data_IF_152048276290
#
_entry.id   IF_152048276290
#
_cell.length_a   1.000
_cell.length_b   1.000
_cell.length_c   1.000
_cell.angle_alpha   90.00
_cell.angle_beta   90.00
_cell.angle_gamma   90.00
#
_symmetry.space_group_name_H-M   'P 1'
#
loop_
_entity.id
_entity.type
_entity.pdbx_description
1 polymer ?
#
# COMPACT_ATOMS: atom_id res chain seq x y z
N UNK A 1 1.86 -21.29 33.41
CA UNK A 1 2.47 -19.94 32.96
C UNK A 1 2.68 -19.11 33.47
N UNK A 2 3.81 -18.57 33.30
CA UNK A 2 4.48 -17.02 33.95
C UNK A 2 3.83 -16.18 33.39
N UNK A 3 3.79 -14.88 34.57
CA UNK A 3 3.57 -13.65 33.89
C UNK A 3 3.99 -13.19 32.65
N UNK A 4 5.35 -13.21 32.42
CA UNK A 4 6.08 -13.14 31.17
C UNK A 4 5.47 -13.56 29.87
N UNK A 5 5.15 -15.05 30.15
CA UNK A 5 4.85 -16.20 28.86
C UNK A 5 3.26 -15.55 28.63
N UNK A 6 2.40 -14.99 29.45
CA UNK A 6 1.25 -14.21 29.24
C UNK A 6 1.15 -12.84 28.32
N UNK A 7 2.18 -12.43 28.64
CA UNK A 7 2.47 -10.79 28.24
C UNK A 7 2.80 -11.12 26.67
N UNK A 8 3.56 -12.24 26.58
CA UNK A 8 4.34 -12.25 25.15
C UNK A 8 3.37 -12.99 24.46
N UNK A 9 2.22 -13.59 24.61
CA UNK A 9 1.21 -14.04 23.88
C UNK A 9 0.10 -12.82 23.60
N UNK A 10 -0.15 -11.74 24.41
CA UNK A 10 -0.98 -10.84 24.54
C UNK A 10 -0.45 -10.11 23.26
N UNK A 11 1.51 -9.85 23.30
CA UNK A 11 1.48 -9.19 22.53
C UNK A 11 1.47 -9.65 21.41
N UNK A 12 1.68 -10.87 20.95
CA UNK A 12 1.67 -11.71 19.45
C UNK A 12 0.06 -11.86 19.33
N UNK A 13 -1.33 -12.01 19.71
CA UNK A 13 -2.02 -12.09 19.45
C UNK A 13 -2.23 -10.45 18.69
N UNK A 14 -2.02 -9.24 19.60
CA UNK A 14 -2.53 -8.08 19.34
C UNK A 14 -1.34 -7.50 18.08
N UNK A 15 -0.42 -8.02 17.94
CA UNK A 15 0.19 -8.25 16.28
C UNK A 15 -0.54 -8.87 15.27
N UNK A 16 -1.31 -9.97 15.28
CA UNK A 16 -1.98 -10.85 14.54
C UNK A 16 -3.33 -9.86 13.95
N UNK A 17 -4.15 -9.22 15.52
CA UNK A 17 -5.44 -8.97 15.11
C UNK A 17 -5.12 -7.14 14.70
N UNK A 18 -3.64 -6.93 14.42
CA UNK A 18 -3.68 -5.45 13.74
C UNK A 18 -3.53 -5.58 12.51
N UNK A 19 -2.55 -7.09 12.06
CA UNK A 19 -2.37 -7.50 10.70
C UNK A 19 -3.46 -7.51 10.10
N UNK A 20 -4.48 -8.30 10.86
CA UNK A 20 -5.90 -8.75 9.61
C UNK A 20 -6.29 -7.21 9.68
N UNK A 21 -6.40 -6.39 10.26
CA UNK A 21 -7.05 -4.73 10.29
C UNK A 21 -6.51 -4.08 8.86
N UNK A 22 -4.87 -4.32 8.64
CA UNK A 22 -4.14 -3.94 7.23
C UNK A 22 -3.95 -4.88 6.31
N UNK A 23 -5.67 -5.68 5.87
CA UNK A 23 -5.24 -6.65 4.88
C UNK A 23 -5.11 -5.98 3.89
N UNK A 24 -3.86 -6.03 3.32
CA UNK A 24 -3.56 -6.00 1.59
C UNK A 24 -4.67 -5.42 0.82
N UNK A 25 -4.74 -4.24 0.31
CA UNK A 25 -5.64 -3.09 -0.09
C UNK A 25 -5.69 -3.84 -1.83
N UNK A 26 -6.73 -4.27 -2.27
CA UNK A 26 -7.27 -4.37 -3.41
C UNK A 26 -7.50 -3.10 -4.36
N UNK A 27 -5.78 -2.68 -4.71
CA UNK A 27 -5.74 -1.14 -5.95
C UNK A 27 -6.37 -0.94 -6.37
N UNK A 28 -7.30 -2.22 -6.59
CA UNK A 28 -8.64 -2.13 -7.85
C UNK A 28 -9.19 -1.69 -7.47
N UNK A 29 -9.87 -1.66 -6.11
CA UNK A 29 -11.19 -1.45 -5.89
C UNK A 29 -11.10 -0.11 -4.72
N UNK A 30 -9.86 0.56 -4.98
CA UNK A 30 -9.92 1.52 -4.30
C UNK A 30 -10.47 3.11 -4.81
N UNK A 31 -11.60 3.87 -4.27
CA UNK A 31 -11.70 5.42 -4.04
C UNK A 31 -11.07 6.35 -4.57
N UNK A 32 -9.81 5.89 -4.57
CA UNK A 32 -8.59 7.15 -5.05
C UNK A 32 -8.69 7.82 -6.14
N UNK A 33 -8.50 9.09 -6.54
CA UNK A 33 -8.89 9.86 -7.77
C UNK A 33 -7.79 9.59 -8.54
N UNK A 34 -8.08 9.40 -9.72
CA UNK A 34 -7.20 9.36 -11.02
C UNK A 34 -6.47 10.98 -11.22
N UNK A 35 -6.89 11.69 -11.20
CA UNK A 35 -6.29 12.69 -11.02
C UNK A 35 -5.59 13.15 -9.63
N UNK A 36 -4.76 14.59 -9.77
CA UNK A 36 -4.53 15.51 -8.72
C UNK A 36 -5.54 16.02 -7.90
N UNK A 37 -5.59 16.07 -6.83
CA UNK A 37 -7.04 16.52 -5.98
C UNK A 37 -6.56 17.45 -5.20
N UNK A 38 -6.58 19.00 -5.00
CA UNK A 38 -6.44 19.49 -3.81
C UNK A 38 -7.27 18.95 -2.64
N UNK A 39 -6.46 18.76 -1.53
CA UNK A 39 -6.47 18.22 -0.19
C UNK A 39 -6.34 19.61 0.94
N UNK A 40 -6.58 19.34 1.45
CA UNK A 40 -6.63 19.96 2.95
C UNK A 40 -5.28 19.66 4.25
N UNK A 41 -4.41 20.27 4.07
CA UNK A 41 -3.17 19.71 4.82
C UNK A 41 -3.42 19.50 6.42
N UNK A 42 -4.22 20.07 7.10
CA UNK A 42 -4.95 19.80 8.28
C UNK A 42 -5.18 18.38 8.45
N UNK A 43 -5.76 17.74 7.61
CA UNK A 43 -6.24 16.49 7.40
C UNK A 43 -5.22 15.46 7.73
N UNK A 44 -4.50 16.08 7.12
CA UNK A 44 -3.30 15.19 6.74
C UNK A 44 -1.76 15.23 8.48
N UNK A 45 -2.51 15.94 8.67
CA UNK A 45 -1.23 16.40 10.16
C UNK A 45 -1.78 15.60 11.03
N UNK A 46 -3.64 15.45 11.16
CA UNK A 46 -3.94 14.86 12.45
C UNK A 46 -3.72 13.41 13.26
N UNK A 47 -3.31 12.45 12.62
CA UNK A 47 -2.78 11.68 13.11
C UNK A 47 -0.98 11.29 13.71
N UNK A 48 -0.06 12.45 12.85
CA UNK A 48 1.23 12.54 13.59
C UNK A 48 1.38 13.61 13.77
N UNK A 49 0.77 14.65 13.88
CA UNK A 49 1.11 16.04 14.67
C UNK A 49 1.85 16.60 13.52
N UNK A 50 2.36 15.79 12.48
CA UNK A 50 3.65 16.78 11.68
C UNK A 50 3.68 16.24 9.95
N UNK A 51 2.87 17.46 9.21
CA UNK A 51 3.35 17.16 7.96
C UNK A 51 4.38 16.39 6.98
N UNK A 52 5.51 16.66 7.68
CA UNK A 52 6.78 15.78 7.21
C UNK A 52 6.51 14.54 7.09
N UNK A 53 6.25 13.92 8.36
CA UNK A 53 5.96 13.11 8.37
C UNK A 53 4.84 12.14 8.36
N UNK A 54 3.81 12.94 7.97
CA UNK A 54 2.42 12.02 7.10
C UNK A 54 3.24 11.79 5.74
N UNK A 55 3.82 13.25 5.00
CA UNK A 55 4.03 12.70 3.98
C UNK A 55 5.44 11.48 3.79
N UNK A 56 6.32 11.14 4.11
CA UNK A 56 6.97 10.23 4.60
C UNK A 56 6.48 8.76 4.51
N UNK A 57 5.71 8.96 5.52
CA UNK A 57 4.62 7.43 5.77
C UNK A 57 3.90 7.09 3.92
N UNK A 58 3.44 7.96 3.66
CA UNK A 58 2.55 8.28 2.41
C UNK A 58 3.27 7.91 1.55
N UNK A 59 4.87 8.20 1.05
CA UNK A 59 6.00 8.03 0.04
C UNK A 59 6.05 6.45 0.27
N UNK A 60 6.59 6.20 1.54
CA UNK A 60 6.82 4.53 1.94
C UNK A 60 5.82 3.80 1.23
N UNK A 61 4.52 3.74 1.65
CA UNK A 61 3.04 3.42 1.19
C UNK A 61 3.18 2.78 -0.34
N UNK A 62 3.14 4.55 -1.36
CA UNK A 62 3.47 4.37 -2.76
C UNK A 62 4.43 3.39 -3.02
N UNK A 63 5.69 3.59 -3.02
CA UNK A 63 6.69 2.41 -3.14
C UNK A 63 6.14 1.25 -2.92
N UNK A 64 5.78 0.82 -1.84
CA UNK A 64 5.11 -0.51 -1.45
C UNK A 64 4.00 -0.95 -2.82
N UNK A 65 3.10 -0.38 -2.58
CA UNK A 65 2.12 -0.19 -3.75
C UNK A 65 2.28 -0.23 -5.27
N UNK A 66 3.74 0.54 -5.48
CA UNK A 66 4.21 0.68 -6.67
C UNK A 66 4.88 -0.95 -6.98
N UNK A 67 5.80 -1.23 -6.10
CA UNK A 67 6.39 -2.59 -6.50
C UNK A 67 5.09 -3.96 -6.73
N UNK A 68 4.28 -3.87 -6.30
CA UNK A 68 3.18 -4.75 -6.19
C UNK A 68 2.28 -4.61 -7.30
N UNK A 69 2.27 -3.67 -7.67
CA UNK A 69 1.65 -3.36 -9.35
C UNK A 69 2.37 -3.75 -10.52
N UNK A 70 3.94 -3.22 -10.28
CA UNK A 70 4.42 -3.70 -11.38
C UNK A 70 4.98 -5.71 -11.54
N UNK A 71 4.71 -5.68 -10.10
CA UNK A 71 4.59 -7.22 -9.87
C UNK A 71 3.77 -7.97 -10.45
N UNK A 72 2.41 -7.70 -10.53
CA UNK A 72 1.19 -7.95 -10.52
C UNK A 72 1.24 -7.94 -12.75
N UNK A 73 1.74 -7.17 -12.57
CA UNK A 73 1.69 -6.61 -14.06
C UNK A 73 2.71 -7.76 -14.78
N UNK A 74 4.00 -7.76 -14.49
CA UNK A 74 4.80 -8.78 -14.36
C UNK A 74 4.53 -10.02 -14.69
N UNK A 75 3.50 -10.60 -13.95
CA UNK A 75 3.58 -12.07 -13.47
C UNK A 75 2.11 -12.21 -15.06
N UNK A 76 0.63 -11.24 -15.15
CA UNK A 76 0.46 -11.22 -16.17
C UNK A 76 0.62 -11.42 -17.51
N UNK A 77 1.73 -10.47 -17.54
CA UNK A 77 2.51 -10.16 -19.00
C UNK A 77 3.32 -11.47 -19.36
N UNK A 78 4.15 -12.13 -18.64
CA UNK A 78 4.66 -13.37 -18.68
C UNK A 78 3.83 -14.88 -19.29
N UNK A 79 2.08 -14.38 -18.57
CA UNK A 79 1.35 -15.46 -19.16
C UNK A 79 1.06 -15.77 -19.99
N UNK A 80 0.99 -14.49 -20.77
CA UNK A 80 0.75 -14.28 -22.43
C UNK A 80 2.17 -14.70 -23.07
N UNK A 81 3.40 -14.05 -22.76
CA UNK A 81 4.89 -13.94 -23.36
C UNK A 81 5.07 -15.42 -23.92
N UNK A 82 4.54 -16.64 -23.06
CA UNK A 82 4.92 -17.79 -23.22
C UNK A 82 3.96 -18.55 -23.97
N UNK A 83 3.21 -17.80 -24.65
CA UNK A 83 1.67 -18.86 -25.72
C UNK A 83 2.51 -18.37 -27.18
N UNK A 84 3.06 -16.90 -27.24
CA UNK A 84 3.49 -16.38 -28.21
C UNK A 84 5.42 -16.79 -29.00
N UNK A 85 5.86 -17.26 -28.20
CA UNK A 85 7.08 -17.63 -28.49
C UNK A 85 7.11 -18.95 -29.59
N UNK A 86 6.18 -19.16 -29.83
CA UNK A 86 5.76 -20.33 -31.08
C UNK A 86 5.14 -19.62 -32.37
N UNK A 87 5.29 -18.67 -32.16
CA UNK A 87 4.75 -17.95 -33.93
C UNK A 87 5.60 -16.62 -34.75
N UNK A 88 6.20 -17.29 -35.56
CA UNK A 88 7.40 -16.28 -36.30
C UNK A 88 6.48 -15.04 -36.77
N UNK A 89 5.49 -14.76 -36.62
CA UNK A 89 4.84 -13.49 -36.94
C UNK A 89 4.45 -12.88 -35.62
N UNK A 90 5.04 -11.16 -35.60
CA UNK A 90 5.21 -10.44 -34.58
C UNK A 90 3.12 -9.98 -34.70
N UNK A 91 2.21 -11.06 -34.44
CA UNK A 91 0.75 -10.85 -34.00
C UNK A 91 0.67 -9.45 -33.25
N UNK A 92 0.07 -8.29 -33.04
CA UNK A 92 -0.40 -7.33 -32.06
C UNK A 92 -1.07 -8.27 -30.82
N UNK A 93 -0.34 -8.73 -29.81
CA UNK A 93 -1.45 -9.09 -28.96
C UNK A 93 -2.07 -8.39 -28.27
N UNK A 94 -3.65 -8.78 -28.64
CA UNK A 94 -4.95 -7.30 -28.51
C UNK A 94 -5.01 -7.86 -26.48
N UNK A 95 -4.67 -8.76 -26.38
CA UNK A 95 -4.57 -9.06 -24.51
C UNK A 95 -3.95 -8.23 -24.04
N UNK A 96 -2.51 -8.01 -24.53
CA UNK A 96 -1.59 -7.70 -23.31
C UNK A 96 -2.01 -6.31 -24.06
N UNK A 97 -2.19 -5.40 -24.85
CA UNK A 97 -2.80 -4.09 -25.39
C UNK A 97 -3.60 -4.17 -24.31
N UNK A 98 -4.75 -4.92 -23.85
CA UNK A 98 -5.72 -4.29 -23.15
C UNK A 98 -5.25 -4.41 -21.71
N UNK A 99 -4.66 -5.13 -21.03
CA UNK A 99 -3.66 -5.37 -20.26
C UNK A 99 -3.19 -4.18 -19.93
N UNK A 100 -2.32 -3.76 -20.63
CA UNK A 100 -1.47 -2.45 -20.36
C UNK A 100 -2.12 -1.30 -20.57
N UNK A 101 -3.51 -1.36 -20.86
CA UNK A 101 -4.23 0.09 -20.89
C UNK A 101 -5.36 -0.14 -19.49
N UNK A 102 -5.51 -1.23 -19.02
CA UNK A 102 -5.67 -1.48 -17.53
C UNK A 102 -5.07 -0.72 -16.31
N UNK A 103 -4.08 -1.53 -16.70
CA UNK A 103 -2.77 -0.86 -15.19
C UNK A 103 -2.53 0.62 -15.99
N UNK A 104 -2.78 1.10 -17.06
CA UNK A 104 -2.25 2.68 -17.10
C UNK A 104 -3.45 3.75 -16.54
N UNK A 105 -4.93 2.83 -16.73
CA UNK A 105 -5.84 3.60 -16.01
C UNK A 105 -5.75 3.80 -14.36
N UNK A 106 -5.26 2.98 -14.25
CA UNK A 106 -5.22 2.98 -12.67
C UNK A 106 -4.78 4.52 -11.72
N UNK A 107 -5.64 4.77 -11.21
CA UNK A 107 -4.78 5.27 -9.98
C UNK A 107 -3.17 5.47 -10.00
N UNK A 108 -2.46 6.45 -10.13
CA UNK A 108 -1.10 6.67 -9.26
C UNK A 108 -0.53 6.13 -8.02
N UNK A 109 0.32 5.48 -7.70
CA UNK A 109 0.36 4.53 -6.37
C UNK A 109 0.51 5.87 -5.61
N UNK A 110 0.79 6.87 -5.69
CA UNK A 110 0.94 8.36 -4.63
C UNK A 110 -0.56 8.41 -4.48
N UNK A 111 -1.18 8.51 -4.99
CA UNK A 111 -2.51 9.07 -4.78
C UNK A 111 -3.55 7.85 -4.10
N UNK A 112 -3.11 6.38 -4.59
CA UNK A 112 -3.73 4.94 -3.85
C UNK A 112 -2.93 5.61 -2.28
N UNK A 113 -1.80 5.66 -2.14
CA UNK A 113 -1.44 5.84 -0.90
C UNK A 113 -2.11 7.26 0.06
N UNK A 114 -1.76 8.52 -0.43
CA UNK A 114 -2.89 9.14 0.07
C UNK A 114 -4.19 8.91 0.44
N UNK A 115 -4.57 8.02 -0.25
CA UNK A 115 -6.26 7.77 -0.41
C UNK A 115 -6.35 6.68 0.94
N UNK A 116 -5.61 5.57 1.13
CA UNK A 116 -5.12 4.72 2.17
C UNK A 116 -4.52 5.70 3.33
N UNK A 117 -4.42 6.33 3.76
CA UNK A 117 -3.60 6.90 4.64
C UNK A 117 -4.88 8.07 5.19
N UNK A 118 -5.56 8.96 4.21
CA UNK A 118 -6.98 9.87 4.91
C UNK A 118 -8.18 8.65 5.55
N UNK A 119 -8.07 6.93 4.81
CA UNK A 119 -9.02 6.21 5.05
C UNK A 119 -8.60 5.32 6.03
N UNK A 120 -7.39 6.27 6.87
CA UNK A 120 -7.08 5.21 8.40
C UNK A 120 -6.55 3.86 8.08
N UNK A 121 -6.15 3.56 6.68
CA UNK A 121 -5.77 2.10 6.54
C UNK A 121 -4.35 1.99 6.53
N UNK A 122 -3.61 2.61 6.67
CA UNK A 122 -2.01 2.59 6.43
C UNK A 122 -1.55 2.63 8.10
N UNK A 123 -1.09 1.33 8.34
CA UNK A 123 -0.50 0.93 9.59
C UNK A 123 1.17 1.19 9.62
N UNK A 124 1.14 2.44 10.41
CA UNK A 124 2.99 3.08 10.63
C UNK A 124 3.36 2.82 11.92
N UNK A 125 4.69 2.72 12.49
CA UNK A 125 5.20 2.88 13.28
C UNK A 125 6.20 3.80 13.51
N UNK A 126 6.73 4.61 14.35
CA UNK A 126 7.82 5.08 14.85
C UNK A 126 8.60 4.65 15.94
N UNK A 127 9.97 3.64 15.67
CA UNK A 127 10.43 3.52 16.97
C UNK A 127 10.98 4.64 17.37
N UNK A 128 11.51 5.83 17.22
CA UNK A 128 11.50 6.86 18.44
C UNK A 128 10.92 7.14 19.33
N UNK A 129 9.82 7.48 19.19
CA UNK A 129 8.95 7.67 20.17
C UNK A 129 8.03 6.20 20.98
N UNK A 130 8.33 5.43 20.14
CA UNK A 130 8.10 4.10 21.31
C UNK A 130 9.36 3.99 22.07
N UNK A 131 10.46 4.97 22.06
CA UNK A 131 11.65 4.72 23.31
C UNK A 131 11.86 5.84 24.43
N UNK A 132 10.67 6.93 23.81
CA UNK A 132 10.62 7.76 24.97
C UNK A 132 9.17 7.41 25.72
N UNK A 133 10.09 7.32 27.02
CA UNK A 133 9.22 7.27 28.86
C UNK A 133 8.04 8.19 28.60
N UNK A 134 6.35 7.56 28.45
CA UNK A 134 5.47 8.21 28.49
C UNK A 134 5.38 9.32 29.62
N UNK A 135 5.83 10.38 29.65
CA UNK A 135 5.66 11.06 30.54
C UNK A 135 4.12 11.33 31.18
N UNK A 136 3.81 10.93 32.21
CA UNK A 136 2.38 11.08 32.74
C UNK A 136 2.11 12.52 33.47
N UNK A 137 1.38 12.80 32.75
CA UNK A 137 0.76 14.23 33.39
C UNK A 137 -0.42 13.62 34.41
#
# INVERSE_FOLDING_TARGET
>A
MTKGQKRQQQISLNIVNNNSKYKEMDYKKSKAPVNTVTRNIMDLCDETGNLYESVVIIAKRANQISIQIKEDLSKKLAEFASYNDSLEEVFENREQIEISRYYEKLPKPTLLATQEFVEDKVYWRDPQRDLQPKVEE
#
